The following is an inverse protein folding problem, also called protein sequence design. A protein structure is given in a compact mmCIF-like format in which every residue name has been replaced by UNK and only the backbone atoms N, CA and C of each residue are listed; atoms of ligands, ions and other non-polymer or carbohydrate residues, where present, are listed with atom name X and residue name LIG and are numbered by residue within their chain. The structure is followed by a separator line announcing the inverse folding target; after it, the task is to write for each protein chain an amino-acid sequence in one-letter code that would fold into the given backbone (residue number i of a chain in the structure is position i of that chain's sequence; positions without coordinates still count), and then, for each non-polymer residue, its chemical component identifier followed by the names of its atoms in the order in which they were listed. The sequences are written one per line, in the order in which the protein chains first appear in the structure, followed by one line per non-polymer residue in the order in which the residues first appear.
data_IF_406288581444
#
_entry.id   IF_406288581444
#
_cell.length_a   1.000
_cell.length_b   1.000
_cell.length_c   1.000
_cell.angle_alpha   90.00
_cell.angle_beta   90.00
_cell.angle_gamma   90.00
#
_symmetry.space_group_name_H-M   'P 1'
#
loop_
_entity.id
_entity.type
_entity.pdbx_description
1 polymer ?
#
# COMPACT_ATOMS: atom_id res chain seq x y z
N UNK A 1 -62.20 72.19 37.71
CA UNK A 1 -62.97 71.01 38.08
C UNK A 1 -61.60 70.13 36.61
N UNK A 2 -61.12 69.61 37.33
CA UNK A 2 -59.52 68.94 36.01
C UNK A 2 -59.60 67.64 36.47
N UNK A 3 -60.11 66.70 35.50
CA UNK A 3 -60.20 65.59 35.52
C UNK A 3 -58.89 64.98 35.21
N UNK A 4 -57.94 63.91 35.90
CA UNK A 4 -57.19 63.02 36.05
C UNK A 4 -57.21 62.16 35.26
N UNK A 5 -56.79 62.12 33.72
CA UNK A 5 -56.65 60.28 33.24
C UNK A 5 -55.46 59.55 33.50
N UNK A 6 -56.22 58.27 34.58
CA UNK A 6 -55.05 57.53 34.59
C UNK A 6 -55.06 56.68 33.59
N UNK A 7 -54.20 56.64 32.82
CA UNK A 7 -53.42 55.66 31.92
C UNK A 7 -52.70 54.95 32.62
N UNK A 8 -53.43 53.22 31.94
CA UNK A 8 -53.03 51.89 32.33
C UNK A 8 -51.79 51.47 31.52
N UNK A 9 -50.77 51.48 32.29
CA UNK A 9 -49.43 50.88 31.00
C UNK A 9 -49.99 49.78 31.17
N UNK A 10 -49.71 48.83 30.21
CA UNK A 10 -50.45 47.48 30.07
C UNK A 10 -48.55 46.76 29.85
N UNK A 11 -47.97 46.33 30.63
CA UNK A 11 -46.39 45.70 30.53
C UNK A 11 -46.88 44.41 29.66
N UNK A 12 -46.83 44.47 28.21
CA UNK A 12 -46.63 43.41 27.80
C UNK A 12 -45.03 42.67 28.05
N UNK A 13 -45.07 41.68 28.69
CA UNK A 13 -43.95 40.67 28.92
C UNK A 13 -43.76 40.09 27.84
N UNK A 14 -42.51 40.37 27.10
CA UNK A 14 -42.48 39.29 25.95
C UNK A 14 -42.06 38.03 26.57
N UNK A 15 -42.36 36.96 26.45
CA UNK A 15 -41.71 35.84 27.04
C UNK A 15 -41.28 35.39 25.62
N UNK A 16 -39.69 35.41 25.51
CA UNK A 16 -38.82 35.14 24.47
C UNK A 16 -38.72 33.45 24.74
N UNK A 17 -39.35 32.76 24.16
CA UNK A 17 -39.34 31.29 24.00
C UNK A 17 -37.88 31.22 23.33
N UNK A 18 -36.84 30.98 24.13
CA UNK A 18 -35.51 30.40 23.80
C UNK A 18 -35.89 28.21 23.31
N UNK A 19 -36.22 28.80 22.12
CA UNK A 19 -36.50 27.13 21.38
C UNK A 19 -34.77 26.95 21.43
N UNK A 20 -34.44 26.01 22.87
CA UNK A 20 -33.12 24.77 22.92
C UNK A 20 -33.53 24.15 21.35
N UNK A 21 -33.28 24.28 20.68
CA UNK A 21 -32.86 23.08 19.33
C UNK A 21 -32.15 21.91 20.07
N UNK A 22 -32.72 21.27 20.59
CA UNK A 22 -31.87 19.58 20.98
C UNK A 22 -31.15 19.59 20.11
N UNK A 23 -30.20 19.31 19.20
CA UNK A 23 -29.10 18.94 18.52
C UNK A 23 -29.44 17.48 19.33
N UNK A 24 -30.35 16.43 18.47
CA UNK A 24 -30.10 15.30 18.71
C UNK A 24 -28.37 14.77 18.01
N UNK A 25 -27.61 14.62 18.90
CA UNK A 25 -26.84 14.16 18.90
C UNK A 25 -26.77 12.59 18.60
N UNK A 26 -27.23 12.35 17.63
CA UNK A 26 -27.04 10.64 17.14
C UNK A 26 -25.98 9.84 17.34
N UNK A 27 -25.91 9.19 18.14
CA UNK A 27 -24.92 7.99 18.07
C UNK A 27 -25.33 6.92 17.37
N UNK A 28 -24.32 6.38 16.95
CA UNK A 28 -24.27 5.27 15.81
C UNK A 28 -24.01 3.95 16.43
N UNK A 29 -23.72 3.84 17.48
CA UNK A 29 -23.54 2.69 18.22
C UNK A 29 -22.63 1.46 16.75
N UNK A 30 -23.96 1.40 16.45
CA UNK A 30 -23.87 0.05 15.33
C UNK A 30 -23.04 0.39 13.59
N UNK A 31 -22.58 1.71 13.75
CA UNK A 31 -21.34 1.83 12.57
C UNK A 31 -21.76 3.31 12.42
N UNK A 32 -20.39 3.96 11.93
CA UNK A 32 -20.19 4.91 11.28
C UNK A 32 -21.44 5.55 9.70
N UNK A 33 -22.08 6.12 9.60
CA UNK A 33 -22.80 6.45 8.11
C UNK A 33 -22.36 6.69 7.35
N UNK A 34 -22.40 5.96 5.93
CA UNK A 34 -21.19 6.03 4.75
C UNK A 34 -20.58 7.09 4.71
N UNK A 35 -19.17 7.39 4.21
CA UNK A 35 -18.65 8.88 3.81
C UNK A 35 -18.32 9.66 4.51
N UNK A 36 -17.80 8.81 5.98
CA UNK A 36 -17.23 9.31 7.24
C UNK A 36 -15.51 9.21 7.29
N UNK A 37 -14.53 8.83 6.46
CA UNK A 37 -13.09 8.55 6.54
C UNK A 37 -12.29 9.67 6.35
N UNK A 38 -12.98 10.62 5.70
CA UNK A 38 -12.22 11.79 5.92
C UNK A 38 -10.95 11.93 4.14
N UNK A 39 -11.92 10.93 3.34
CA UNK A 39 -11.29 10.96 2.11
C UNK A 39 -11.46 11.62 0.63
N UNK A 40 -10.67 12.01 -0.02
CA UNK A 40 -11.04 12.86 -1.33
C UNK A 40 -12.38 12.69 -1.40
N UNK A 41 -12.37 11.33 -1.56
CA UNK A 41 -14.34 11.04 -2.21
C UNK A 41 -15.36 11.19 -1.11
N UNK A 42 -15.03 11.19 0.14
CA UNK A 42 -16.11 11.31 1.48
C UNK A 42 -16.33 12.57 1.37
N UNK A 43 -15.29 13.63 1.26
CA UNK A 43 -15.16 15.16 1.47
C UNK A 43 -15.57 15.40 3.23
N UNK A 44 -16.42 14.25 4.25
CA UNK A 44 -16.46 14.58 5.11
C UNK A 44 -15.69 13.51 5.97
N UNK A 45 -15.86 13.76 7.06
CA UNK A 45 -14.86 12.87 9.13
C UNK A 45 -16.04 12.68 9.60
N UNK A 46 -15.68 11.87 10.53
CA UNK A 46 -16.22 12.13 11.76
C UNK A 46 -17.13 13.01 12.49
N UNK A 47 -16.55 14.31 12.51
CA UNK A 47 -16.28 15.50 12.76
C UNK A 47 -17.78 16.21 11.83
N UNK A 48 -17.72 15.61 10.79
CA UNK A 48 -18.79 16.06 9.85
C UNK A 48 -19.73 15.86 9.90
N UNK A 49 -21.28 16.34 10.54
CA UNK A 49 -22.30 16.19 10.54
C UNK A 49 -22.92 16.11 12.01
N UNK A 50 -22.13 16.48 12.90
CA UNK A 50 -22.80 16.79 14.24
C UNK A 50 -22.92 15.66 15.33
N UNK A 51 -21.98 14.65 15.18
CA UNK A 51 -21.77 13.34 15.78
C UNK A 51 -21.24 13.08 16.84
N UNK A 52 -19.49 14.08 16.37
CA UNK A 52 -18.17 14.65 17.16
C UNK A 52 -18.25 15.97 17.27
N UNK A 53 -17.83 16.36 18.23
CA UNK A 53 -17.27 17.61 18.34
C UNK A 53 -15.61 17.53 18.74
N UNK A 54 -15.06 18.41 17.84
CA UNK A 54 -13.57 18.91 18.23
C UNK A 54 -13.11 18.06 16.45
N UNK A 55 -12.23 19.37 15.73
CA UNK A 55 -11.73 18.74 14.30
C UNK A 55 -10.81 17.98 14.42
N UNK A 56 -10.89 16.68 13.47
CA UNK A 56 -9.69 15.60 13.61
C UNK A 56 -8.58 15.72 13.19
N UNK A 57 -8.05 15.15 14.61
CA UNK A 57 -6.33 15.28 14.26
C UNK A 57 -5.69 13.69 13.83
N UNK A 58 -4.83 14.04 12.64
CA UNK A 58 -4.01 12.99 12.34
C UNK A 58 -2.88 12.17 12.95
N UNK A 59 -3.41 10.65 12.95
CA UNK A 59 -2.59 10.04 13.78
C UNK A 59 -1.57 9.09 12.71
N UNK A 60 -0.70 8.60 12.47
CA UNK A 60 -0.13 7.69 12.25
C UNK A 60 -0.21 6.42 12.49
N UNK A 61 -0.18 5.12 12.27
CA UNK A 61 -0.27 3.76 12.64
C UNK A 61 -1.28 3.01 13.42
N UNK A 62 -2.64 3.66 12.67
CA UNK A 62 -3.85 3.32 13.61
C UNK A 62 -4.76 2.50 12.58
N UNK A 63 -4.17 2.40 11.63
CA UNK A 63 -4.24 1.26 9.91
C UNK A 63 -3.01 0.53 9.80
N UNK A 64 -3.18 -0.54 9.95
CA UNK A 64 -1.86 -1.89 9.63
C UNK A 64 -2.28 -2.96 8.34
N UNK A 65 -1.34 -3.39 8.11
CA UNK A 65 -1.44 -4.75 6.93
C UNK A 65 -0.53 -5.93 6.90
N UNK A 66 -0.80 -6.92 7.16
CA UNK A 66 -0.22 -8.07 6.41
C UNK A 66 0.68 -8.07 5.14
N UNK A 67 0.12 -6.47 4.54
CA UNK A 67 1.30 -6.16 2.93
C UNK A 67 2.11 -6.73 2.90
N UNK A 68 3.06 -7.46 2.60
CA UNK A 68 4.57 -7.17 2.08
C UNK A 68 5.03 -6.10 1.84
N UNK A 69 6.84 -5.77 2.14
CA UNK A 69 7.07 -4.94 1.85
C UNK A 69 7.15 -4.35 -0.20
N UNK A 70 7.38 -5.00 -0.78
CA UNK A 70 7.34 -4.97 -1.88
C UNK A 70 5.51 -4.35 -2.74
N UNK A 71 4.57 -4.51 -1.59
CA UNK A 71 3.28 -3.95 -2.43
C UNK A 71 2.31 -5.10 -2.44
N UNK A 72 1.24 -4.62 -2.53
CA UNK A 72 0.15 -5.95 -2.36
C UNK A 72 -0.04 -6.78 -4.46
N UNK A 73 -0.09 -7.51 -4.30
CA UNK A 73 -0.66 -8.48 -5.80
C UNK A 73 -1.89 -8.23 -5.76
N UNK A 74 -1.86 -8.13 -7.31
CA UNK A 74 -3.22 -7.77 -7.67
C UNK A 74 -3.94 -9.05 -7.62
N UNK A 75 -5.80 -8.99 -7.06
CA UNK A 75 -6.62 -9.90 -6.49
C UNK A 75 -6.41 -10.96 -4.92
N UNK A 76 -4.96 -10.87 -5.12
CA UNK A 76 -4.82 -11.21 -3.67
C UNK A 76 -5.77 -10.78 -2.56
N UNK A 77 -6.06 -11.19 -1.36
CA UNK A 77 -6.70 -11.22 -0.08
C UNK A 77 -5.40 -11.10 1.23
N UNK A 78 -5.66 -9.84 1.52
CA UNK A 78 -4.83 -9.04 2.90
C UNK A 78 -5.83 -8.65 4.02
N UNK A 79 -5.32 -8.79 5.27
CA UNK A 79 -5.59 -8.57 6.63
C UNK A 79 -5.56 -7.06 6.89
N UNK A 80 -6.53 -6.36 6.73
CA UNK A 80 -5.96 -4.85 7.54
C UNK A 80 -6.79 -4.63 8.86
N UNK A 81 -5.76 -4.17 9.76
CA UNK A 81 -6.36 -3.94 11.33
C UNK A 81 -6.30 -2.45 11.56
N UNK A 82 -7.25 -2.15 11.84
CA UNK A 82 -7.91 -0.83 12.64
C UNK A 82 -7.46 -0.93 14.23
N UNK A 83 -7.29 0.01 14.59
CA UNK A 83 -6.96 0.23 15.99
C UNK A 83 -6.98 1.30 16.17
N UNK A 84 -7.15 1.35 17.72
CA UNK A 84 -7.16 3.07 18.67
C UNK A 84 -7.01 2.91 20.32
N UNK A 85 -6.53 3.50 20.81
CA UNK A 85 -6.87 3.48 21.88
C UNK A 85 -7.30 5.15 22.87
N UNK A 86 -7.65 4.87 24.10
CA UNK A 86 -8.37 5.84 24.44
C UNK A 86 -9.57 4.83 25.29
N UNK A 87 -10.47 5.67 26.31
CA UNK A 87 -10.56 5.26 27.93
C UNK A 87 -12.39 5.62 27.45
N UNK A 88 -13.28 5.85 26.17
CA UNK A 88 -14.56 5.95 25.76
C UNK A 88 -14.79 4.88 24.97
N UNK A 89 -16.32 5.21 24.69
CA UNK A 89 -16.48 3.85 23.68
C UNK A 89 -15.84 4.22 21.86
N UNK A 90 -15.71 3.83 21.08
CA UNK A 90 -14.65 3.54 20.22
C UNK A 90 -15.47 3.28 19.06
N UNK A 91 -15.31 3.88 17.80
CA UNK A 91 -15.91 3.48 16.70
C UNK A 91 -14.71 3.85 15.48
N UNK A 92 -14.96 3.30 14.14
CA UNK A 92 -14.24 3.47 12.68
C UNK A 92 -15.26 2.92 12.19
N UNK A 93 -14.16 4.30 11.00
CA UNK A 93 -14.78 3.37 9.79
C UNK A 93 -13.52 3.60 8.29
N UNK A 94 -13.40 2.73 7.63
CA UNK A 94 -12.17 2.75 6.64
C UNK A 94 -12.43 2.47 5.28
N UNK A 95 -12.14 2.59 4.37
CA UNK A 95 -12.47 2.97 3.22
C UNK A 95 -10.72 3.06 2.16
N UNK A 96 -10.95 1.93 0.97
CA UNK A 96 -9.55 1.91 0.48
C UNK A 96 -10.07 2.85 -0.97
N UNK A 97 -9.55 4.05 -1.09
CA UNK A 97 -9.37 4.53 -2.22
C UNK A 97 -7.93 5.05 -2.98
N UNK A 98 -8.34 5.55 -4.40
CA UNK A 98 -7.15 6.87 -4.97
C UNK A 98 -7.29 7.92 -4.47
N UNK A 99 -6.18 8.74 -4.79
CA UNK A 99 -6.02 10.19 -4.85
C UNK A 99 -7.19 11.04 -5.38
N UNK A 100 -8.21 10.36 -5.94
CA UNK A 100 -9.24 10.92 -6.95
C UNK A 100 -10.76 10.48 -6.28
N UNK A 101 -10.61 9.75 -5.32
CA UNK A 101 -11.85 9.03 -4.56
C UNK A 101 -12.52 8.12 -5.13
N UNK A 102 -11.75 7.47 -6.15
CA UNK A 102 -12.42 6.21 -6.40
C UNK A 102 -12.07 4.90 -5.54
N UNK A 103 -13.24 4.01 -5.21
CA UNK A 103 -12.75 2.93 -4.50
C UNK A 103 -12.00 2.10 -5.43
N UNK A 104 -10.77 1.15 -4.35
CA UNK A 104 -10.26 0.08 -4.67
C UNK A 104 -9.89 -0.58 -4.11
N UNK A 105 -10.31 -2.19 -4.85
CA UNK A 105 -10.54 -3.46 -4.18
C UNK A 105 -12.22 -3.42 -3.55
N UNK A 106 -11.65 -4.54 -2.77
CA UNK A 106 -13.16 -4.77 -1.88
C UNK A 106 -12.97 -5.25 -0.51
N UNK A 107 -13.41 -4.63 0.22
CA UNK A 107 -13.60 -5.45 2.02
C UNK A 107 -14.70 -5.88 2.22
N UNK A 108 -14.24 -7.34 2.96
CA UNK A 108 -14.93 -8.42 3.27
C UNK A 108 -14.66 -7.78 4.89
N UNK A 109 -16.07 -7.74 5.72
CA UNK A 109 -16.08 -8.34 7.44
C UNK A 109 -15.26 -9.07 8.14
N UNK A 110 -14.86 -8.64 9.14
CA UNK A 110 -14.35 -9.73 10.12
C UNK A 110 -15.58 -9.64 11.06
N UNK A 111 -15.11 -10.22 12.31
CA UNK A 111 -16.25 -10.77 13.46
C UNK A 111 -16.68 -9.37 14.37
N UNK A 112 -16.27 -8.41 14.47
CA UNK A 112 -16.78 -7.71 15.35
C UNK A 112 -16.70 -5.77 13.65
N UNK A 113 -17.16 -6.01 13.03
CA UNK A 113 -17.20 -5.07 12.10
C UNK A 113 -18.02 -5.57 11.06
N UNK A 114 -18.96 -4.60 10.46
CA UNK A 114 -18.87 -4.88 8.62
C UNK A 114 -19.44 -3.89 7.50
N UNK A 115 -19.26 -4.41 6.48
CA UNK A 115 -18.99 -3.70 5.53
C UNK A 115 -20.39 -2.89 5.06
N UNK A 116 -20.28 -1.56 4.68
CA UNK A 116 -21.36 -0.93 3.70
C UNK A 116 -20.92 -0.35 2.13
N UNK A 117 -21.87 -0.23 1.68
CA UNK A 117 -22.40 -0.03 -0.13
C UNK A 117 -20.54 -0.86 -0.81
N UNK A 118 -21.33 -2.30 -1.11
CA UNK A 118 -21.19 -3.75 -1.24
C UNK A 118 -19.40 -3.69 -1.18
N UNK A 119 -19.08 -3.09 -0.11
CA UNK A 119 -17.19 -3.88 0.55
C UNK A 119 -16.33 -2.38 0.15
N UNK A 120 -17.14 -0.94 -0.11
CA UNK A 120 -16.31 0.30 -0.52
C UNK A 120 -16.07 0.63 1.22
N UNK A 121 -16.77 0.19 2.05
CA UNK A 121 -16.23 0.92 3.46
C UNK A 121 -16.53 -0.81 4.52
N UNK A 122 -15.54 -0.21 5.41
CA UNK A 122 -15.83 -1.28 6.81
C UNK A 122 -15.73 -0.07 7.85
N UNK A 123 -17.24 -0.74 9.08
CA UNK A 123 -16.96 -0.10 10.04
C UNK A 123 -17.64 -0.94 11.39
N UNK A 124 -17.28 -0.63 12.45
CA UNK A 124 -17.85 -1.29 13.99
C UNK A 124 -19.33 -1.76 13.86
N UNK A 125 -19.43 -2.66 14.28
CA UNK A 125 -20.79 -3.28 14.19
C UNK A 125 -21.60 -2.89 15.80
N UNK A 126 -20.65 -2.98 16.93
CA UNK A 126 -20.90 -2.00 18.03
C UNK A 126 -19.59 -1.59 18.84
N UNK A 127 -19.68 -0.34 19.36
CA UNK A 127 -18.73 0.40 19.92
C UNK A 127 -18.26 -0.21 21.12
N UNK A 128 -17.12 0.20 21.18
CA UNK A 128 -16.29 -0.84 22.24
C UNK A 128 -15.48 0.23 23.11
N UNK A 129 -16.22 0.00 24.51
CA UNK A 129 -15.22 0.41 25.79
C UNK A 129 -14.06 -0.12 25.79
N UNK A 130 -13.50 0.41 27.27
CA UNK A 130 -12.36 0.02 27.75
C UNK A 130 -11.10 0.68 27.51
N UNK A 131 -9.71 0.30 27.22
CA UNK A 131 -8.66 1.60 27.07
C UNK A 131 -8.13 1.02 25.69
N UNK A 132 -8.79 0.31 24.67
CA UNK A 132 -8.26 -0.03 23.36
C UNK A 132 -9.19 -0.51 22.73
N UNK A 133 -8.94 -0.59 21.28
CA UNK A 133 -10.11 -1.41 20.23
C UNK A 133 -9.50 -1.33 19.03
N UNK A 134 -9.39 -2.75 18.59
CA UNK A 134 -9.10 -3.25 17.48
C UNK A 134 -10.19 -3.77 16.58
N UNK A 135 -10.28 -4.00 15.37
CA UNK A 135 -11.13 -4.25 14.06
C UNK A 135 -10.19 -4.87 13.11
N UNK A 136 -10.12 -5.93 12.49
CA UNK A 136 -9.50 -6.53 11.53
C UNK A 136 -10.92 -6.93 10.18
N UNK A 137 -10.02 -7.19 9.19
CA UNK A 137 -11.08 -7.10 7.80
C UNK A 137 -10.27 -7.40 7.14
N UNK A 138 -11.19 -8.01 5.86
CA UNK A 138 -9.78 -8.56 4.70
C UNK A 138 -10.15 -7.49 3.59
N UNK A 139 -9.50 -7.72 2.81
CA UNK A 139 -9.29 -6.29 1.75
C UNK A 139 -8.52 -7.16 0.64
N UNK A 140 -9.82 -7.34 -0.27
CA UNK A 140 -9.28 -7.92 -1.86
C UNK A 140 -8.73 -6.98 -2.72
N UNK A 141 -7.57 -6.81 -2.92
CA UNK A 141 -6.49 -6.20 -4.14
C UNK A 141 -7.32 -6.21 -5.50
N UNK A 142 -7.71 -4.71 -5.86
CA UNK A 142 -7.51 -4.58 -7.52
C UNK A 142 -7.43 -5.13 -8.37
N UNK A 143 -7.65 -4.83 -9.67
CA UNK A 143 -7.02 -5.63 -10.83
C UNK A 143 -5.78 -5.02 -10.84
N UNK A 144 -4.75 -5.53 -11.61
CA UNK A 144 -3.36 -4.72 -11.98
C UNK A 144 -3.26 -3.94 -12.63
N UNK A 145 -2.10 -3.07 -12.53
CA UNK A 145 -2.34 -1.40 -13.18
C UNK A 145 -3.08 -0.70 -12.29
N UNK A 146 -3.81 -1.21 -11.89
CA UNK A 146 -4.28 0.01 -10.44
C UNK A 146 -3.46 1.39 -10.07
N UNK A 147 -2.08 0.77 -9.31
CA UNK A 147 -1.08 1.60 -8.43
C UNK A 147 -1.23 1.82 -6.82
N UNK A 148 -0.95 2.41 -6.46
CA UNK A 148 -1.05 2.76 -4.98
C UNK A 148 -2.72 3.00 -4.64
N UNK A 149 -2.91 2.48 -3.90
CA UNK A 149 -4.35 2.51 -2.80
C UNK A 149 -4.09 2.72 -1.41
N UNK A 150 -4.53 4.14 -0.85
CA UNK A 150 -4.42 4.83 0.20
C UNK A 150 -5.88 4.11 0.80
N UNK A 151 -5.59 3.49 2.51
CA UNK A 151 -6.78 3.18 3.09
C UNK A 151 -6.93 4.62 3.67
N UNK A 152 -7.96 5.00 3.36
CA UNK A 152 -8.31 6.18 4.66
C UNK A 152 -9.13 5.79 5.87
N UNK A 153 -9.18 6.42 7.44
CA UNK A 153 -9.90 6.07 8.37
C UNK A 153 -9.83 6.98 9.16
N UNK A 154 -11.09 7.29 9.56
CA UNK A 154 -11.32 7.90 10.30
C UNK A 154 -12.18 7.13 12.02
N UNK A 155 -11.60 7.59 12.95
CA UNK A 155 -11.59 6.84 14.35
C UNK A 155 -12.56 8.19 15.14
N UNK A 156 -13.24 7.53 16.26
CA UNK A 156 -13.67 7.83 17.07
C UNK A 156 -13.48 7.64 18.98
N UNK A 157 -12.90 8.37 19.43
CA UNK A 157 -13.23 7.90 21.12
C UNK A 157 -14.11 8.74 21.68
N UNK A 158 -15.04 8.36 22.23
CA UNK A 158 -16.25 9.09 22.96
C UNK A 158 -16.97 10.36 22.10
N UNK A 159 -17.10 11.25 22.42
CA UNK A 159 -17.59 12.37 21.34
C UNK A 159 -16.66 13.49 21.17
N UNK A 160 -15.86 13.68 22.23
CA UNK A 160 -14.73 15.19 21.89
C UNK A 160 -13.62 14.40 21.28
N UNK A 161 -13.33 13.35 20.75
CA UNK A 161 -12.21 12.65 20.40
C UNK A 161 -12.36 12.03 19.14
N UNK A 162 -11.52 13.06 17.99
CA UNK A 162 -11.48 12.13 16.46
C UNK A 162 -10.19 12.07 16.18
N UNK A 163 -9.67 10.98 14.91
CA UNK A 163 -8.83 10.86 14.62
C UNK A 163 -8.59 10.39 13.16
N UNK A 164 -7.70 10.54 12.38
CA UNK A 164 -7.73 10.04 10.85
C UNK A 164 -6.56 9.30 10.96
N UNK A 165 -6.34 8.36 10.00
CA UNK A 165 -5.03 7.74 9.97
C UNK A 165 -5.45 7.77 8.27
N UNK A 166 -3.82 7.35 7.77
CA UNK A 166 -4.33 6.59 6.45
C UNK A 166 -2.81 5.42 5.94
N UNK A 167 -3.07 4.68 5.45
CA UNK A 167 -1.88 3.46 4.82
C UNK A 167 -1.96 3.56 3.78
N UNK A 168 -0.62 4.32 3.09
CA UNK A 168 -0.37 3.98 1.78
C UNK A 168 -0.18 2.46 1.37
N UNK A 169 -0.29 1.52 0.67
CA UNK A 169 -0.22 0.30 -0.11
C UNK A 169 0.54 0.67 -1.94
N UNK A 170 1.64 0.19 -2.06
CA UNK A 170 1.77 0.11 -3.73
C UNK A 170 1.59 -1.08 -4.23
N UNK A 171 1.16 -0.99 -5.54
CA UNK A 171 1.22 -2.05 -6.13
C UNK A 171 2.22 -3.09 -6.27
N UNK A 172 2.29 -4.02 -5.52
CA UNK A 172 4.08 -4.63 -6.15
C UNK A 172 4.01 -5.70 -7.31
N UNK A 173 4.70 -4.57 -8.06
CA UNK A 173 5.35 -4.51 -9.40
C UNK A 173 6.41 -5.40 -9.63
N UNK A 174 6.46 -6.90 -9.52
CA UNK A 174 7.17 -7.75 -10.24
C UNK A 174 7.69 -7.65 -10.99
N UNK A 175 8.35 -7.07 -11.39
CA UNK A 175 9.32 -6.96 -12.89
C UNK A 175 10.12 -7.94 -12.68
N UNK A 176 10.54 -8.51 -14.22
CA UNK A 176 11.27 -9.45 -14.38
C UNK A 176 12.56 -8.66 -13.72
N UNK A 177 13.06 -7.78 -13.76
CA UNK A 177 14.17 -7.40 -13.84
C UNK A 177 14.72 -7.36 -12.36
N UNK A 178 13.41 -7.36 -11.29
CA UNK A 178 14.00 -7.35 -10.11
C UNK A 178 14.38 -8.88 -9.25
N UNK A 179 13.88 -9.65 -10.23
CA UNK A 179 14.37 -11.20 -9.58
C UNK A 179 15.19 -11.60 -10.29
N UNK A 180 15.98 -10.89 -11.14
CA UNK A 180 17.56 -11.57 -11.97
C UNK A 180 18.50 -11.09 -11.28
N UNK A 181 19.05 -12.44 -10.25
CA UNK A 181 20.46 -12.12 -9.62
C UNK A 181 21.56 -12.09 -10.39
N UNK A 182 21.27 -11.65 -11.69
CA UNK A 182 22.42 -10.98 -12.90
C UNK A 182 21.82 -10.03 -13.51
N UNK A 183 22.46 -9.14 -13.60
CA UNK A 183 22.35 -7.99 -14.31
C UNK A 183 23.33 -7.04 -15.09
N UNK A 184 22.99 -6.82 -16.09
CA UNK A 184 23.65 -5.80 -16.81
C UNK A 184 24.51 -6.54 -17.46
N UNK A 185 24.38 -7.62 -18.16
CA UNK A 185 25.43 -9.05 -18.62
C UNK A 185 25.86 -8.60 -20.13
N UNK A 186 26.80 -8.16 -20.02
CA UNK A 186 27.76 -7.91 -21.69
C UNK A 186 29.23 -8.19 -21.73
N UNK A 187 29.59 -8.70 -22.98
CA UNK A 187 30.68 -9.13 -23.64
C UNK A 187 31.12 -7.86 -24.47
N UNK A 188 32.35 -7.79 -24.12
CA UNK A 188 33.42 -6.86 -25.04
C UNK A 188 34.94 -7.20 -25.17
N UNK A 189 35.48 -6.95 -26.62
CA UNK A 189 34.55 -6.67 -27.59
C UNK A 189 33.78 -7.50 -27.71
N UNK A 190 33.03 -7.38 -28.97
CA UNK A 190 31.95 -8.24 -29.69
C UNK A 190 31.82 -7.81 -31.03
N UNK A 191 32.75 -7.95 -32.04
CA UNK A 191 33.34 -9.52 -31.83
C UNK A 191 34.61 -9.37 -31.70
N UNK A 192 34.94 -10.59 -30.71
CA UNK A 192 36.38 -10.70 -29.96
C UNK A 192 37.22 -11.38 -30.81
N UNK A 193 38.48 -10.68 -30.88
CA UNK A 193 39.78 -11.55 -31.40
C UNK A 193 40.62 -12.35 -30.29
N UNK A 194 41.39 -11.74 -29.76
CA UNK A 194 42.05 -13.18 -28.91
C UNK A 194 41.81 -12.74 -27.55
N UNK A 195 40.66 -11.88 -27.17
CA UNK A 195 40.57 -11.84 -25.88
C UNK A 195 39.37 -11.07 -25.77
N UNK A 196 38.78 -11.12 -24.64
CA UNK A 196 37.15 -10.47 -24.43
C UNK A 196 36.77 -10.52 -22.78
N UNK A 197 35.83 -9.64 -22.34
CA UNK A 197 35.46 -9.10 -20.88
C UNK A 197 34.06 -9.42 -20.92
N UNK A 198 33.76 -10.35 -20.05
CA UNK A 198 32.39 -10.60 -19.19
C UNK A 198 32.22 -9.49 -18.08
N UNK A 199 31.12 -8.52 -18.50
CA UNK A 199 31.01 -7.78 -17.32
C UNK A 199 29.30 -8.38 -16.82
N UNK A 200 28.95 -8.30 -15.30
CA UNK A 200 27.29 -8.68 -14.74
C UNK A 200 27.67 -7.88 -13.56
N UNK A 201 26.48 -7.52 -13.19
CA UNK A 201 26.37 -7.11 -11.90
C UNK A 201 25.68 -8.55 -10.94
N UNK A 202 26.31 -8.70 -10.18
CA UNK A 202 25.90 -10.24 -9.24
C UNK A 202 25.33 -9.41 -8.09
N UNK A 203 24.22 -9.55 -8.25
CA UNK A 203 23.03 -9.03 -6.94
C UNK A 203 23.63 -9.77 -5.25
N UNK A 204 23.80 -11.31 -5.59
CA UNK A 204 24.09 -11.80 -4.12
C UNK A 204 25.07 -12.75 -4.20
N UNK A 205 26.09 -12.83 -3.42
CA UNK A 205 27.48 -13.94 -2.75
C UNK A 205 26.64 -14.74 -3.53
N UNK A 206 27.36 -15.75 -4.00
CA UNK A 206 27.26 -17.26 -4.30
C UNK A 206 27.83 -17.59 -5.27
N UNK A 207 27.68 -18.99 -5.58
CA UNK A 207 28.15 -19.60 -6.88
C UNK A 207 27.92 -19.50 -8.00
N UNK A 208 28.46 -19.13 -8.87
CA UNK A 208 28.35 -18.36 -10.60
C UNK A 208 29.02 -19.45 -11.21
N UNK A 209 27.66 -19.60 -12.36
CA UNK A 209 29.04 -20.81 -13.69
C UNK A 209 28.48 -19.55 -14.91
N UNK A 210 29.83 -19.69 -15.57
CA UNK A 210 29.80 -19.42 -17.11
C UNK A 210 30.36 -20.05 -18.39
N UNK A 211 29.52 -20.38 -18.84
CA UNK A 211 29.62 -21.32 -19.63
C UNK A 211 28.85 -20.88 -21.63
N UNK A 212 30.04 -21.07 -21.92
CA UNK A 212 29.80 -21.04 -23.85
C UNK A 212 28.74 -22.14 -24.44
N UNK A 213 27.90 -21.74 -24.96
CA UNK A 213 27.20 -22.71 -25.97
C UNK A 213 27.23 -22.18 -27.80
N UNK A 214 27.77 -23.12 -28.17
CA UNK A 214 27.26 -23.01 -30.06
C UNK A 214 25.64 -22.89 -29.83
N UNK A 215 25.83 -22.29 -31.68
CA UNK A 215 23.99 -22.63 -32.10
C UNK A 215 23.34 -23.94 -32.09
N UNK A 216 23.66 -24.87 -31.74
CA UNK A 216 23.08 -26.04 -31.58
C UNK A 216 22.55 -26.04 -30.27
N UNK A 217 23.02 -25.13 -29.28
CA UNK A 217 23.02 -25.40 -27.78
C UNK A 217 24.10 -26.72 -27.24
N UNK A 218 24.93 -26.92 -28.00
CA UNK A 218 25.44 -27.77 -27.01
C UNK A 218 26.82 -27.17 -26.45
N UNK A 219 27.18 -27.37 -24.92
CA UNK A 219 28.17 -26.70 -24.32
C UNK A 219 29.82 -26.64 -24.75
N UNK A 220 30.09 -25.71 -25.08
CA UNK A 220 31.74 -25.75 -26.10
C UNK A 220 32.90 -25.56 -25.08
N UNK A 221 32.18 -25.05 -23.89
CA UNK A 221 33.28 -24.09 -22.85
C UNK A 221 33.18 -24.32 -21.22
N UNK A 222 33.37 -24.13 -20.31
CA UNK A 222 33.15 -23.46 -18.84
C UNK A 222 34.53 -22.86 -18.76
N UNK A 223 33.59 -21.22 -18.79
CA UNK A 223 34.79 -20.37 -18.48
C UNK A 223 34.97 -20.30 -16.91
N UNK A 224 33.97 -19.94 -16.14
CA UNK A 224 34.08 -19.86 -14.36
C UNK A 224 32.78 -20.95 -13.82
N UNK A 225 33.40 -21.54 -12.92
CA UNK A 225 32.84 -22.11 -12.12
C UNK A 225 33.12 -21.61 -9.87
N UNK A 226 32.82 -21.24 -9.82
CA UNK A 226 33.02 -20.88 -8.33
C UNK A 226 32.16 -19.72 -7.54
N UNK A 227 32.10 -19.36 -6.57
CA UNK A 227 31.81 -18.24 -5.31
C UNK A 227 32.27 -17.35 -6.01
N UNK A 228 31.48 -15.81 -6.23
CA UNK A 228 31.72 -14.90 -6.65
C UNK A 228 31.10 -13.65 -5.49
N UNK A 229 31.73 -12.51 -5.32
CA UNK A 229 30.85 -11.61 -3.93
C UNK A 229 29.68 -10.79 -5.09
N UNK A 230 28.73 -10.45 -3.92
CA UNK A 230 28.36 -9.10 -4.76
C UNK A 230 28.72 -8.19 -4.82
N UNK A 231 28.05 -7.32 -6.22
CA UNK A 231 28.59 -6.24 -6.54
C UNK A 231 28.86 -6.80 -8.03
N UNK A 232 29.09 -5.56 -9.02
CA UNK A 232 30.12 -5.93 -10.12
C UNK A 232 31.28 -6.43 -10.39
N UNK A 233 31.41 -7.34 -11.47
CA UNK A 233 31.94 -8.76 -12.02
C UNK A 233 33.06 -8.49 -13.21
N UNK A 234 33.55 -8.64 -13.27
CA UNK A 234 34.31 -8.21 -14.52
C UNK A 234 35.94 -9.10 -14.67
N UNK A 235 35.47 -10.27 -15.74
CA UNK A 235 36.11 -11.44 -15.65
C UNK A 235 36.80 -11.37 -17.29
N UNK A 236 38.24 -11.48 -17.40
CA UNK A 236 38.77 -11.49 -18.78
C UNK A 236 39.37 -12.92 -18.87
N UNK A 237 38.72 -13.19 -20.65
CA UNK A 237 39.30 -14.12 -20.97
C UNK A 237 39.97 -14.32 -21.81
N UNK A 238 40.69 -15.73 -22.44
CA UNK A 238 41.40 -15.43 -23.79
C UNK A 238 40.82 -16.25 -24.89
N UNK A 239 40.31 -16.09 -26.08
CA UNK A 239 40.29 -16.74 -26.96
C UNK A 239 40.65 -18.38 -27.66
N UNK A 240 42.10 -18.14 -27.23
CA UNK A 240 42.50 -19.33 -27.39
C UNK A 240 42.93 -20.36 -26.38
N UNK A 241 42.89 -20.01 -25.12
CA UNK A 241 42.57 -20.87 -23.87
C UNK A 241 41.32 -21.43 -23.65
N UNK A 242 40.47 -20.76 -24.33
CA UNK A 242 38.93 -21.91 -24.28
C UNK A 242 38.72 -22.22 -25.32
N UNK A 243 39.83 -22.45 -26.30
CA UNK A 243 39.66 -22.78 -27.49
C UNK A 243 38.23 -22.67 -28.36
N UNK A 244 37.93 -21.37 -28.36
CA UNK A 244 36.83 -20.78 -29.08
C UNK A 244 37.26 -20.49 -30.34
N UNK A 245 36.86 -20.90 -31.48
CA UNK A 245 36.81 -20.71 -32.85
C UNK A 245 36.22 -19.85 -33.14
N UNK A 246 36.36 -19.04 -34.24
CA UNK A 246 35.61 -18.08 -35.35
C UNK A 246 34.07 -18.42 -35.27
N UNK A 247 33.20 -17.69 -35.35
CA UNK A 247 31.70 -18.10 -35.13
C UNK A 247 30.54 -17.39 -34.09
N UNK A 248 29.63 -17.82 -34.15
CA UNK A 248 28.32 -17.19 -33.28
C UNK A 248 28.25 -18.19 -31.69
N UNK A 249 28.47 -17.83 -30.76
CA UNK A 249 28.23 -18.56 -29.81
C UNK A 249 27.18 -17.56 -28.66
N UNK A 250 26.65 -18.99 -27.73
CA UNK A 250 26.00 -17.67 -26.41
C UNK A 250 26.73 -18.11 -25.36
N UNK A 251 26.92 -16.83 -24.37
CA UNK A 251 27.57 -17.13 -23.24
C UNK A 251 26.25 -17.07 -21.94
N UNK A 252 26.62 -18.10 -21.17
CA UNK A 252 25.38 -17.96 -20.13
C UNK A 252 25.91 -18.09 -18.87
N UNK A 253 25.24 -17.19 -18.00
CA UNK A 253 25.69 -16.83 -16.48
C UNK A 253 24.54 -17.10 -15.64
N UNK A 254 25.11 -18.40 -14.99
CA UNK A 254 24.01 -19.09 -13.87
C UNK A 254 24.49 -18.75 -12.31
N UNK A 255 23.57 -18.56 -11.77
CA UNK A 255 23.52 -19.04 -10.56
C UNK A 255 22.70 -20.20 -10.13
N UNK A 256 22.21 -20.76 -8.86
CA UNK A 256 21.28 -21.60 -8.00
C UNK A 256 19.83 -21.63 -9.04
N UNK A 257 19.71 -20.29 -8.82
CA UNK A 257 17.97 -19.66 -9.00
C UNK A 257 17.81 -19.13 -10.56
N UNK A 258 18.70 -18.52 -10.76
CA UNK A 258 18.62 -18.00 -12.51
C UNK A 258 20.33 -18.11 -12.91
N UNK A 259 19.49 -18.25 -14.45
CA UNK A 259 20.61 -17.81 -15.98
C UNK A 259 20.12 -16.62 -16.83
N UNK A 260 21.10 -15.86 -17.12
CA UNK A 260 21.04 -15.02 -18.29
C UNK A 260 22.27 -15.15 -19.23
N UNK A 261 21.80 -15.07 -20.39
CA UNK A 261 22.52 -15.26 -21.95
C UNK A 261 22.55 -14.37 -22.81
N UNK A 262 23.65 -13.93 -23.03
CA UNK A 262 24.02 -13.42 -24.29
C UNK A 262 24.61 -13.30 -25.49
N UNK A 263 24.11 -12.90 -26.58
CA UNK A 263 24.86 -13.57 -27.91
C UNK A 263 26.28 -12.52 -27.65
N UNK A 264 28.01 -13.72 -28.17
CA UNK A 264 28.66 -13.20 -28.11
C UNK A 264 29.01 -14.05 -29.87
N UNK A 265 30.22 -13.01 -30.53
CA UNK A 265 31.04 -13.29 -31.69
C UNK A 265 32.34 -13.55 -31.65
N UNK A 266 33.14 -14.33 -31.88
CA UNK A 266 34.19 -14.73 -32.14
C UNK A 266 34.65 -14.71 -33.94
N UNK A 267 35.98 -13.86 -33.98
CA UNK A 267 36.71 -13.58 -34.84
C UNK A 267 37.85 -14.62 -35.56
#
# INVERSE_FOLDING_TARGET
MKKILLGSFSMIAAAAIVSATFLNTHSNPTGAPVGSTGSPGDGASCFQGGCHFGAPSAQANMITSNIPTCGYTPGQQYTITASITGNSQKGFQVSPQDANGNFLGTLTAGSNNHTQQSGHYVTHNSDIGGSSATWSFTWTAPASGTGDVTFYGAFANGRGTTKTSTLVVQECTVGIEDMEAINNLSIFPSPAGSSFNIHFFNKTAGQVTIAVFNLSGQKVAELANGNLSSGNQSLAFNTVETNLKSGVYFVQVSTNDFQKVVKFVVE
#
